data_IF_196641196220
#
_entry.id   IF_196641196220
#
_cell.length_a   1.000
_cell.length_b   1.000
_cell.length_c   1.000
_cell.angle_alpha   90.00
_cell.angle_beta   90.00
_cell.angle_gamma   90.00
#
_symmetry.space_group_name_H-M   'P 1'
#
loop_
_entity.id
_entity.type
_entity.pdbx_description
1 polymer ?
#
# COMPACT_ATOMS: atom_id res chain seq x y z
N UNK A 1 -13.55 22.49 8.28
CA UNK A 1 -14.06 21.26 7.98
C UNK A 1 -12.60 20.59 7.75
N UNK A 2 -12.53 19.18 8.67
CA UNK A 2 -11.54 18.64 8.52
C UNK A 2 -10.77 17.85 7.89
N UNK A 3 -9.61 17.29 7.31
CA UNK A 3 -9.29 16.65 6.15
C UNK A 3 -8.89 15.26 6.75
N UNK A 4 -9.54 13.95 6.23
CA UNK A 4 -9.10 13.02 6.09
C UNK A 4 -7.67 12.52 5.70
N UNK A 5 -7.15 12.13 6.04
CA UNK A 5 -6.02 11.07 5.10
C UNK A 5 -5.32 9.89 6.14
N UNK A 6 -5.24 9.26 4.85
CA UNK A 6 -4.69 7.67 6.02
C UNK A 6 -3.57 7.71 6.01
N UNK A 7 -3.14 7.73 7.30
CA UNK A 7 -1.85 7.92 7.74
C UNK A 7 -0.64 6.94 7.51
N UNK A 8 -1.24 6.12 6.58
CA UNK A 8 -0.38 5.00 6.90
C UNK A 8 -0.46 3.88 5.65
N UNK A 9 -0.22 3.88 4.30
CA UNK A 9 0.27 3.09 3.27
C UNK A 9 1.07 2.31 3.29
N UNK A 10 1.54 1.40 2.48
CA UNK A 10 2.21 0.42 1.67
C UNK A 10 2.23 0.26 0.81
N UNK A 11 3.27 0.63 -0.27
CA UNK A 11 3.41 0.38 -1.65
C UNK A 11 4.69 -0.55 -1.86
N UNK A 12 4.49 -1.63 -2.72
CA UNK A 12 5.48 -2.56 -3.04
C UNK A 12 5.78 -2.80 -4.45
N UNK A 13 6.92 -3.62 -5.52
CA UNK A 13 6.74 -4.39 -6.42
C UNK A 13 7.51 -5.40 -5.70
N UNK A 14 7.32 -6.91 -5.27
CA UNK A 14 8.48 -7.66 -5.38
C UNK A 14 8.91 -8.58 -6.84
N UNK A 15 9.09 -7.86 -7.67
CA UNK A 15 9.26 -7.74 -9.16
C UNK A 15 10.88 -6.89 -9.02
N UNK A 16 10.55 -5.76 -8.18
CA UNK A 16 11.94 -4.57 -8.18
C UNK A 16 12.70 -5.03 -6.78
N UNK A 17 12.08 -5.77 -5.46
CA UNK A 17 12.78 -5.21 -4.46
C UNK A 17 12.33 -7.08 -3.90
N UNK A 18 12.90 -7.74 -3.03
CA UNK A 18 12.89 -8.86 -1.97
C UNK A 18 12.61 -7.93 -1.03
N UNK A 19 11.84 -9.06 -0.47
CA UNK A 19 10.93 -8.52 0.77
C UNK A 19 11.07 -9.58 2.04
N UNK A 20 11.78 -9.52 3.11
CA UNK A 20 12.21 -10.93 3.51
C UNK A 20 11.16 -11.35 4.36
N UNK A 21 10.25 -10.40 4.46
CA UNK A 21 8.86 -10.64 5.22
C UNK A 21 8.03 -11.03 4.43
N UNK A 22 7.99 -11.34 2.98
CA UNK A 22 6.42 -11.72 2.32
C UNK A 22 7.29 -13.37 2.12
N UNK A 23 6.56 -13.83 3.07
CA UNK A 23 6.31 -15.80 2.82
C UNK A 23 5.40 -15.99 2.84
N UNK A 24 5.04 -17.78 2.74
CA UNK A 24 3.74 -18.17 2.45
C UNK A 24 2.70 -17.93 3.35
N UNK A 25 2.75 -17.57 4.95
CA UNK A 25 2.10 -16.95 5.82
C UNK A 25 1.25 -15.62 4.84
N UNK A 26 1.87 -15.10 4.16
CA UNK A 26 1.43 -13.25 3.77
C UNK A 26 1.12 -13.83 1.89
N UNK A 27 1.04 -15.37 1.58
CA UNK A 27 0.88 -15.36 -0.24
C UNK A 27 -0.02 -14.52 -0.74
N UNK A 28 -1.30 -13.86 -0.27
CA UNK A 28 -1.96 -12.93 -1.37
C UNK A 28 -1.35 -11.41 -1.77
N UNK A 29 -0.46 -11.27 -0.53
CA UNK A 29 0.45 -10.06 -0.55
C UNK A 29 1.62 -10.25 -1.77
N UNK A 30 2.12 -11.39 -1.77
CA UNK A 30 2.78 -11.68 -2.91
C UNK A 30 2.52 -10.96 -4.50
N UNK A 31 2.52 -9.75 -4.24
CA UNK A 31 2.02 -8.98 -5.55
C UNK A 31 2.06 -7.75 -5.27
N UNK A 32 2.83 -6.84 -6.66
CA UNK A 32 2.80 -5.54 -6.95
C UNK A 32 1.46 -4.70 -6.11
N UNK A 33 1.47 -3.79 -5.31
CA UNK A 33 0.42 -2.87 -5.27
C UNK A 33 1.05 -1.52 -5.63
N UNK A 34 0.40 -1.03 -5.98
CA UNK A 34 0.50 0.75 -7.09
C UNK A 34 -0.19 1.45 -6.42
N UNK A 35 0.48 2.82 -6.85
CA UNK A 35 -0.75 4.15 -6.48
C UNK A 35 -1.97 3.83 -7.33
N UNK A 36 -2.28 3.50 -8.59
CA UNK A 36 -3.35 3.31 -8.72
C UNK A 36 -4.41 2.25 -8.31
N UNK A 37 -3.94 1.22 -7.65
CA UNK A 37 -4.38 0.40 -7.16
C UNK A 37 -5.15 1.20 -5.66
N UNK A 38 -4.06 1.52 -4.80
CA UNK A 38 -4.34 2.61 -4.12
C UNK A 38 -5.65 3.57 -4.34
N UNK A 39 -5.42 4.12 -5.55
CA UNK A 39 -6.49 5.24 -6.19
C UNK A 39 -7.62 4.68 -6.26
N UNK A 40 -7.83 3.12 -6.80
CA UNK A 40 -9.28 2.39 -7.20
C UNK A 40 -9.60 1.94 -5.60
N UNK A 41 -9.11 1.89 -4.81
CA UNK A 41 -9.43 1.69 -3.50
C UNK A 41 -9.64 2.75 -2.43
N UNK A 42 -9.14 3.60 -2.72
CA UNK A 42 -9.58 4.63 -1.45
C UNK A 42 -10.95 5.17 -1.51
N UNK A 43 -11.21 5.29 -0.15
CA UNK A 43 -12.68 6.23 -0.07
C UNK A 43 -12.66 7.28 0.01
N UNK A 44 -13.92 8.32 -1.04
CA UNK A 44 -14.56 9.41 -1.39
C UNK A 44 -13.89 10.29 -0.63
N UNK A 45 -14.06 10.16 0.98
CA UNK A 45 -14.17 11.06 2.31
C UNK A 45 -12.25 11.26 2.38
N UNK A 46 -11.22 9.97 1.91
CA UNK A 46 -10.32 10.01 2.44
C UNK A 46 -9.38 10.89 1.55
N UNK A 47 -8.63 12.28 1.61
CA UNK A 47 -8.35 13.11 1.07
C UNK A 47 -6.67 13.01 0.22
N UNK A 48 -6.12 11.90 0.57
CA UNK A 48 -4.81 11.23 0.37
C UNK A 48 -4.46 10.23 1.39
N UNK A 49 -2.89 9.44 1.17
CA UNK A 49 -2.50 8.96 2.10
C UNK A 49 -0.89 9.54 2.11
N UNK A 50 -0.73 8.98 3.29
CA UNK A 50 0.83 8.78 3.51
C UNK A 50 1.39 7.38 3.35
N UNK A 51 2.32 7.37 2.12
CA UNK A 51 3.34 6.03 1.98
C UNK A 51 4.25 5.99 3.00
N UNK A 52 4.56 4.77 3.54
CA UNK A 52 5.23 4.30 4.40
C UNK A 52 6.38 3.08 4.30
N UNK A 53 7.48 3.40 4.44
CA UNK A 53 8.50 1.83 4.16
C UNK A 53 8.32 1.08 4.11
N UNK A 54 8.08 -0.28 3.15
CA UNK A 54 7.81 -1.46 3.40
C UNK A 54 8.62 -2.73 3.64
N UNK A 55 9.69 -2.25 4.43
CA UNK A 55 10.98 -2.82 4.43
C UNK A 55 11.21 -4.12 5.26
#
# INVERSE_FOLDING_TARGET
MSVVVDAHVHLWDPAVRTYPWMGESVAPLQRAFSVDDLRAAMPDEVAGAIVVQAV
#
